data_IF_277734085223
#
_entry.id   IF_277734085223
#
_cell.length_a   1.000
_cell.length_b   1.000
_cell.length_c   1.000
_cell.angle_alpha   90.00
_cell.angle_beta   90.00
_cell.angle_gamma   90.00
#
_symmetry.space_group_name_H-M   'P 1'
#
loop_
_entity.id
_entity.type
_entity.pdbx_description
1 polymer ?
#
# COMPACT_ATOMS: atom_id res chain seq x y z
N UNK A 1 -10.99 18.09 6.12
CA UNK A 1 -10.86 16.75 6.94
C UNK A 1 -10.27 15.89 5.40
N UNK A 2 -10.05 16.44 4.49
CA UNK A 2 -10.06 15.88 3.02
C UNK A 2 -8.74 15.53 2.98
N UNK A 3 -7.63 16.53 2.60
CA UNK A 3 -5.94 16.41 2.51
C UNK A 3 -5.27 14.94 2.95
N UNK A 4 -5.52 14.86 4.10
CA UNK A 4 -4.86 13.84 4.68
C UNK A 4 -5.25 12.43 4.77
N UNK A 5 -6.76 12.41 4.26
CA UNK A 5 -7.33 11.30 3.80
C UNK A 5 -7.37 11.10 2.07
N UNK A 6 -7.16 11.87 1.41
CA UNK A 6 -6.89 11.30 0.25
C UNK A 6 -5.05 11.09 -0.27
N UNK A 7 -3.90 11.86 0.42
CA UNK A 7 -2.79 11.27 0.51
C UNK A 7 -2.78 10.26 0.81
N UNK A 8 -3.37 9.28 2.17
CA UNK A 8 -3.47 8.43 2.87
C UNK A 8 -4.19 7.09 1.70
N UNK A 9 -5.01 7.20 1.21
CA UNK A 9 -5.91 6.74 -0.11
C UNK A 9 -4.92 6.23 -1.05
N UNK A 10 -4.08 7.74 -1.81
CA UNK A 10 -3.22 7.48 -3.07
C UNK A 10 -1.88 6.52 -2.30
N UNK A 11 -1.12 6.90 -1.43
CA UNK A 11 -0.42 6.02 -0.64
C UNK A 11 -0.71 4.65 -0.34
N UNK A 12 -1.78 3.99 0.13
CA UNK A 12 -2.12 2.83 0.26
C UNK A 12 -2.54 2.32 -1.17
N UNK A 13 -3.03 2.89 -2.38
CA UNK A 13 -3.17 2.18 -3.72
C UNK A 13 -1.69 2.23 -4.15
N UNK A 14 -0.78 3.01 -3.95
CA UNK A 14 0.66 2.63 -4.43
C UNK A 14 0.98 1.38 -4.06
N UNK A 15 1.47 1.80 -2.92
CA UNK A 15 1.43 0.33 -1.92
C UNK A 15 1.17 -0.60 -2.39
N UNK A 16 -0.27 -0.66 -2.26
CA UNK A 16 -1.20 -2.02 -3.21
C UNK A 16 -0.33 -2.57 -4.71
N UNK A 17 -0.43 -1.43 -5.67
CA UNK A 17 0.39 -1.85 -7.17
C UNK A 17 0.96 -2.40 -6.69
N UNK A 18 2.41 -2.02 -5.82
CA UNK A 18 3.71 -2.47 -6.14
C UNK A 18 3.65 -3.69 -5.44
N UNK A 19 3.04 -3.90 -4.36
CA UNK A 19 2.83 -5.27 -3.13
C UNK A 19 2.11 -6.37 -4.10
N UNK A 20 0.93 -6.00 -4.55
CA UNK A 20 0.39 -7.52 -5.32
C UNK A 20 0.28 -7.52 -6.62
N UNK A 21 1.15 -6.79 -7.42
CA UNK A 21 1.16 -7.08 -8.74
C UNK A 21 3.16 -6.87 -9.07
N UNK A 22 3.85 -6.68 -8.26
CA UNK A 22 5.30 -5.95 -8.11
C UNK A 22 5.72 -5.23 -9.81
N UNK A 23 4.47 -4.55 -10.05
CA UNK A 23 4.40 -3.26 -11.23
C UNK A 23 4.22 -1.68 -9.87
N UNK A 24 5.73 -1.22 -10.37
CA UNK A 24 5.22 0.35 -10.33
C UNK A 24 5.03 0.95 -11.57
N UNK A 25 3.92 1.82 -11.75
CA UNK A 25 3.47 2.41 -12.94
C UNK A 25 3.39 1.67 -14.27
N UNK A 26 3.38 0.67 -14.50
CA UNK A 26 3.26 -0.14 -15.75
C UNK A 26 4.80 -0.88 -15.73
N UNK A 27 5.57 -0.61 -14.88
CA UNK A 27 7.06 -0.97 -15.11
C UNK A 27 7.31 -2.30 -14.61
N UNK A 28 7.50 -3.45 -15.01
CA UNK A 28 7.78 -4.77 -13.46
C UNK A 28 9.11 -4.99 -13.47
N UNK A 29 9.16 -4.59 -12.15
CA UNK A 29 10.53 -4.39 -11.35
C UNK A 29 10.69 -6.07 -10.82
N UNK A 30 10.10 -6.72 -10.50
CA UNK A 30 9.83 -8.03 -10.31
C UNK A 30 9.23 -8.65 -10.95
N UNK A 31 9.71 -10.24 -10.95
CA UNK A 31 9.12 -11.26 -11.37
C UNK A 31 8.01 -11.34 -11.63
N UNK A 32 6.51 -12.25 -12.77
CA UNK A 32 5.37 -12.30 -12.34
C UNK A 32 5.09 -13.38 -11.17
N UNK A 33 6.16 -13.98 -10.59
CA UNK A 33 5.50 -14.93 -9.06
C UNK A 33 5.87 -14.37 -7.97
N UNK A 34 6.16 -13.07 -7.75
CA UNK A 34 5.44 -12.25 -6.91
C UNK A 34 4.59 -11.43 -6.79
N UNK A 35 3.81 -11.32 -7.65
CA UNK A 35 2.15 -11.19 -7.77
C UNK A 35 1.89 -11.60 -6.28
N UNK A 36 2.16 -11.21 -5.41
CA UNK A 36 1.19 -11.75 -3.83
C UNK A 36 -0.15 -10.98 -4.17
N UNK A 37 -1.36 -11.86 -4.67
CA UNK A 37 -2.62 -12.04 -4.29
C UNK A 37 -3.06 -11.38 -3.02
N UNK A 38 -1.97 -11.64 -2.33
CA UNK A 38 -2.90 -11.24 -0.74
C UNK A 38 -3.04 -10.07 -0.04
N UNK A 39 -2.26 -9.40 -1.53
CA UNK A 39 -2.41 -7.66 -1.08
C UNK A 39 -3.51 -6.98 -1.85
N UNK A 40 -3.97 -7.50 -3.34
CA UNK A 40 -4.82 -7.35 -3.70
C UNK A 40 -6.27 -7.62 -3.29
N UNK A 41 -6.61 -8.75 -2.30
CA UNK A 41 -7.75 -9.69 -1.64
C UNK A 41 -7.86 -8.47 -0.08
N UNK A 42 -9.09 -8.28 0.13
CA UNK A 42 -9.33 -7.81 1.55
C UNK A 42 -8.65 -7.94 2.42
N UNK A 43 -8.21 -8.96 3.09
CA UNK A 43 -7.20 -9.37 4.37
C UNK A 43 -5.98 -8.00 3.96
N UNK A 44 -5.31 -8.71 2.67
CA UNK A 44 -3.84 -7.49 2.43
C UNK A 44 -3.92 -6.11 2.61
N UNK A 45 -5.59 -5.63 2.72
CA UNK A 45 -6.07 -3.99 2.20
C UNK A 45 -6.02 -3.91 3.71
N UNK A 46 -6.41 -4.95 4.85
CA UNK A 46 -6.14 -4.10 6.52
C UNK A 46 -4.90 -4.00 6.65
N UNK A 47 -3.80 -5.19 6.74
CA UNK A 47 -2.40 -5.24 6.71
C UNK A 47 -1.90 -4.20 6.60
N UNK A 48 -2.24 -3.70 5.25
CA UNK A 48 -1.52 -2.34 4.75
C UNK A 48 -2.09 -1.15 5.38
N UNK A 49 -3.39 -0.77 5.69
CA UNK A 49 -3.75 -0.30 6.60
C UNK A 49 -3.31 -0.10 7.96
N UNK A 50 -3.45 -0.75 8.43
CA UNK A 50 -2.33 -1.23 10.03
C UNK A 50 -0.74 -0.91 9.40
N UNK A 51 -0.31 -0.85 8.85
CA UNK A 51 1.10 -0.54 8.41
C UNK A 51 1.30 1.38 8.38
N UNK A 52 0.28 1.74 7.69
CA UNK A 52 -0.07 2.88 6.93
C UNK A 52 0.02 3.87 8.56
N UNK A 53 -0.96 3.53 9.23
CA UNK A 53 -1.52 4.23 10.64
C UNK A 53 -0.45 4.22 11.69
N UNK A 54 0.40 2.76 11.21
CA UNK A 54 1.74 2.59 12.21
C UNK A 54 3.01 3.91 11.93
N UNK A 55 2.79 3.85 10.66
CA UNK A 55 3.73 5.36 10.19
C UNK A 55 3.62 6.29 10.47
N UNK A 56 2.34 6.59 10.58
CA UNK A 56 1.65 7.81 10.34
C UNK A 56 1.61 8.48 12.49
N UNK A 57 1.50 7.11 13.06
CA UNK A 57 1.35 7.38 14.49
C UNK A 57 3.17 7.89 15.00
N UNK A 58 3.56 6.79 14.20
CA UNK A 58 5.42 6.95 14.93
C UNK A 58 5.67 8.16 14.12
N UNK A 59 5.50 8.83 12.84
CA UNK A 59 5.79 10.10 12.74
C UNK A 59 4.65 11.44 13.32
N UNK A 60 3.98 11.37 14.01
CA UNK A 60 3.05 11.93 14.69
C UNK A 60 3.58 12.09 16.31
N UNK A 61 4.32 11.24 16.26
CA UNK A 61 5.27 11.28 17.74
C UNK A 61 6.40 11.43 18.00
N UNK A 62 7.20 12.21 16.70
CA UNK A 62 8.04 12.55 16.67
C UNK A 62 7.72 14.11 16.56
#
# INVERSE_FOLDING_TARGET
MGLGFTFALTLLGAVREFLGTGKIFNLAILPEEYGMLLFVLAPGAFIALGYLIAVINSLKKA
#
